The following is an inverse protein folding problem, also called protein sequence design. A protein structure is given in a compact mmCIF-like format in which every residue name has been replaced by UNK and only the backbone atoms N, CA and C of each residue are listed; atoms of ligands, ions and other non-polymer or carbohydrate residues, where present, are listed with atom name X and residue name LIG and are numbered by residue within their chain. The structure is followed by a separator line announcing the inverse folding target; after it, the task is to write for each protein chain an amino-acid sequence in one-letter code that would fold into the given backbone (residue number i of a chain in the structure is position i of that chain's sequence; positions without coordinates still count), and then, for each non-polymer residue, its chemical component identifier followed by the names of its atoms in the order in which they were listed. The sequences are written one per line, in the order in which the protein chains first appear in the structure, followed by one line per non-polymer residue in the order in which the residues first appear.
data_IF_453723359228
#
_entry.id   IF_453723359228
#
_cell.length_a   1.000
_cell.length_b   1.000
_cell.length_c   1.000
_cell.angle_alpha   90.00
_cell.angle_beta   90.00
_cell.angle_gamma   90.00
#
_symmetry.space_group_name_H-M   'P 1'
#
loop_
_entity.id
_entity.type
_entity.pdbx_description
1 polymer ?
#
# COMPACT_ATOMS: atom_id res chain seq x y z
N UNK A 1 -17.06 17.90 -24.77
CA UNK A 1 -16.31 18.07 -23.30
C UNK A 1 -15.94 16.57 -23.08
N UNK A 2 -14.72 16.45 -22.72
CA UNK A 2 -14.47 14.65 -22.81
C UNK A 2 -15.27 14.10 -21.09
N UNK A 3 -16.09 13.11 -21.13
CA UNK A 3 -16.41 12.55 -19.78
C UNK A 3 -15.39 11.95 -19.47
N UNK A 4 -14.81 12.76 -17.81
CA UNK A 4 -14.07 12.23 -16.82
C UNK A 4 -14.76 11.13 -16.23
N UNK A 5 -14.42 10.10 -15.62
CA UNK A 5 -14.89 9.03 -14.94
C UNK A 5 -13.74 8.59 -13.61
N UNK A 6 -13.83 9.10 -12.31
CA UNK A 6 -13.00 8.93 -11.61
C UNK A 6 -13.81 8.66 -10.49
N UNK A 7 -12.72 7.32 -10.13
CA UNK A 7 -13.34 6.86 -8.27
C UNK A 7 -12.05 7.57 -7.56
N UNK A 8 -12.95 7.83 -6.41
CA UNK A 8 -12.74 8.99 -5.01
C UNK A 8 -13.21 7.85 -3.93
N UNK A 9 -12.07 8.48 -3.11
CA UNK A 9 -12.15 8.09 -1.94
C UNK A 9 -12.15 8.97 -0.55
N UNK A 10 -12.60 9.13 0.49
CA UNK A 10 -13.70 8.45 0.84
C UNK A 10 -15.00 8.63 -0.30
N UNK A 11 -16.32 7.66 -0.20
CA UNK A 11 -17.12 8.09 -0.99
C UNK A 11 -18.03 9.18 -0.80
N UNK A 12 -19.06 10.06 -1.21
CA UNK A 12 -19.63 10.94 -1.44
C UNK A 12 -21.21 10.19 -0.85
N UNK A 13 -21.17 10.53 0.64
CA UNK A 13 -22.65 10.25 0.92
C UNK A 13 -23.33 11.08 1.86
N UNK A 14 -24.77 11.86 1.22
CA UNK A 14 -25.04 12.92 0.86
C UNK A 14 -26.49 12.78 2.44
N UNK A 15 -26.88 11.27 2.62
CA UNK A 15 -27.90 10.96 3.94
C UNK A 15 -27.49 10.03 5.18
N UNK A 16 -28.39 10.07 5.97
CA UNK A 16 -28.01 9.04 6.70
C UNK A 16 -26.88 9.09 8.05
N UNK A 17 -26.90 7.95 8.84
CA UNK A 17 -26.10 7.75 9.93
C UNK A 17 -24.70 7.63 9.51
N UNK A 18 -24.25 7.59 8.33
CA UNK A 18 -22.99 7.42 7.62
C UNK A 18 -22.34 9.02 6.31
N UNK A 19 -23.12 10.14 6.92
CA UNK A 19 -23.16 11.22 6.00
C UNK A 19 -21.88 11.17 5.72
N UNK A 20 -20.55 11.78 4.61
CA UNK A 20 -19.77 12.24 4.68
C UNK A 20 -19.72 13.79 4.09
N UNK A 21 -20.91 14.04 3.33
CA UNK A 21 -21.02 15.66 2.80
C UNK A 21 -22.16 16.42 3.37
N UNK A 22 -22.32 17.72 4.21
CA UNK A 22 -23.24 18.40 3.52
C UNK A 22 -24.40 18.59 2.38
N UNK A 23 -24.04 17.93 1.18
CA UNK A 23 -24.60 18.13 -0.05
C UNK A 23 -24.28 17.79 -1.02
N UNK A 24 -24.74 17.56 -1.82
CA UNK A 24 -24.35 16.55 -3.50
C UNK A 24 -23.43 17.67 -4.10
N UNK A 25 -22.60 17.26 -4.72
CA UNK A 25 -22.21 18.56 -6.00
C UNK A 25 -23.06 18.69 -7.23
N UNK A 26 -23.23 20.24 -7.51
CA UNK A 26 -24.02 20.37 -7.84
C UNK A 26 -23.82 20.00 -9.32
N UNK A 27 -24.94 19.99 -10.41
CA UNK A 27 -24.41 19.98 -11.64
C UNK A 27 -23.59 20.96 -12.46
N UNK A 28 -22.44 20.41 -13.20
CA UNK A 28 -21.21 21.29 -13.42
C UNK A 28 -20.67 21.91 -12.64
N UNK A 29 -20.35 21.06 -11.58
CA UNK A 29 -19.18 21.99 -10.29
C UNK A 29 -18.02 21.90 -10.88
N UNK A 30 -16.98 23.09 -10.41
CA UNK A 30 -15.72 22.67 -11.11
C UNK A 30 -14.63 22.11 -10.34
N UNK A 31 -14.29 20.93 -10.51
CA UNK A 31 -13.26 20.82 -9.96
C UNK A 31 -12.17 21.33 -10.23
N UNK A 32 -11.28 21.52 -8.64
CA UNK A 32 -9.98 22.04 -8.21
C UNK A 32 -9.32 21.05 -8.03
N UNK A 33 -7.83 20.94 -8.52
CA UNK A 33 -7.02 19.84 -8.46
C UNK A 33 -5.92 20.63 -7.85
N UNK A 34 -5.43 19.93 -6.41
CA UNK A 34 -4.06 20.81 -5.71
C UNK A 34 -2.75 20.66 -6.56
N UNK A 35 -2.14 21.85 -6.56
CA UNK A 35 -0.73 21.22 -7.12
C UNK A 35 -0.85 22.02 -8.69
N UNK A 36 0.14 22.22 -8.97
CA UNK A 36 0.38 22.95 -10.34
C UNK A 36 0.59 21.29 -11.58
N UNK A 37 0.08 21.15 -12.19
CA UNK A 37 0.02 20.45 -13.53
C UNK A 37 1.91 20.20 -14.05
N UNK A 38 2.32 18.86 -13.78
CA UNK A 38 4.02 18.31 -13.83
C UNK A 38 4.58 18.91 -12.78
N UNK A 39 4.56 19.32 -11.78
CA UNK A 39 5.29 19.62 -10.95
C UNK A 39 5.44 18.11 -10.19
N UNK A 40 6.47 17.76 -9.28
CA UNK A 40 6.64 16.84 -8.42
C UNK A 40 6.78 17.37 -6.91
N UNK A 41 6.10 16.52 -6.20
CA UNK A 41 6.15 17.50 -4.86
C UNK A 41 7.19 16.45 -3.69
N UNK A 42 7.28 16.62 -2.57
CA UNK A 42 7.53 15.78 -1.51
C UNK A 42 6.08 15.65 -0.25
N UNK A 43 5.63 14.10 -0.65
CA UNK A 43 4.62 14.14 -0.14
C UNK A 43 4.63 13.38 1.60
N UNK A 44 4.35 14.38 1.98
CA UNK A 44 4.29 14.06 3.82
C UNK A 44 2.85 12.73 4.24
N UNK A 45 3.39 11.73 5.27
CA UNK A 45 2.34 10.83 5.18
C UNK A 45 2.18 11.04 7.01
N UNK A 46 0.55 11.68 7.38
CA UNK A 46 -0.09 11.45 8.47
C UNK A 46 -0.78 10.84 8.70
N UNK A 47 -0.93 9.67 9.71
CA UNK A 47 -1.89 8.68 9.54
C UNK A 47 -1.82 8.21 11.37
N UNK A 48 -3.41 7.53 11.13
CA UNK A 48 -3.39 7.35 12.75
C UNK A 48 -3.06 5.71 12.88
N UNK A 49 -2.39 5.17 14.12
CA UNK A 49 -1.84 3.48 14.12
C UNK A 49 -2.68 2.56 13.30
N UNK A 50 -4.13 2.55 13.28
CA UNK A 50 -5.55 1.63 12.82
C UNK A 50 -5.77 2.42 11.49
N UNK A 51 -4.91 2.97 10.70
CA UNK A 51 -5.29 3.21 9.43
C UNK A 51 -4.62 2.04 8.09
N UNK A 52 -3.61 1.83 8.61
CA UNK A 52 -2.90 0.87 7.87
C UNK A 52 -2.76 -0.47 8.87
N UNK A 53 -2.53 -1.85 8.11
CA UNK A 53 -2.38 -3.01 8.50
C UNK A 53 -1.02 -3.55 7.50
N UNK A 54 -0.29 -4.16 7.94
CA UNK A 54 0.76 -5.01 7.89
C UNK A 54 0.18 -6.17 8.65
N UNK A 55 -0.05 -7.44 7.24
CA UNK A 55 -0.10 -8.91 7.80
C UNK A 55 1.39 -9.12 7.46
N UNK A 56 1.92 -10.51 8.09
CA UNK A 56 3.48 -11.01 7.33
C UNK A 56 3.25 -12.40 7.27
N UNK A 57 3.22 -13.36 6.48
CA UNK A 57 3.03 -14.28 6.12
C UNK A 57 4.42 -15.20 6.58
N UNK A 58 4.15 -16.67 7.13
CA UNK A 58 5.85 -17.12 7.40
C UNK A 58 5.38 -18.08 6.06
N UNK A 59 6.76 -18.44 5.10
CA UNK A 59 6.33 -18.92 4.20
C UNK A 59 7.04 -20.54 3.96
N UNK A 60 6.38 -21.27 4.22
CA UNK A 60 6.71 -22.53 4.26
C UNK A 60 7.92 -22.99 3.38
N UNK A 61 8.72 -24.16 3.57
CA UNK A 61 9.87 -24.56 3.14
C UNK A 61 10.07 -25.44 2.17
N UNK A 62 10.39 -24.86 0.82
CA UNK A 62 9.72 -25.28 -0.63
C UNK A 62 10.35 -26.98 -0.67
N UNK A 63 10.09 -27.97 -1.03
CA UNK A 63 10.09 -29.64 -0.44
C UNK A 63 11.53 -29.70 -1.33
N UNK A 64 12.06 -28.89 -2.51
CA UNK A 64 13.45 -29.27 -3.26
C UNK A 64 14.63 -28.49 -2.39
N UNK A 65 14.30 -27.54 -1.31
CA UNK A 65 15.48 -26.62 -0.80
C UNK A 65 15.88 -27.34 0.81
N UNK A 66 17.19 -27.81 0.54
CA UNK A 66 17.85 -28.91 1.23
C UNK A 66 17.94 -27.94 2.99
N UNK A 67 18.31 -26.99 2.61
CA UNK A 67 19.11 -25.98 3.64
C UNK A 67 18.41 -24.39 3.95
N UNK A 68 17.25 -24.74 3.63
CA UNK A 68 16.03 -23.63 3.85
C UNK A 68 16.06 -23.10 5.66
N UNK A 69 16.19 -22.23 6.17
CA UNK A 69 16.34 -21.37 7.40
C UNK A 69 14.82 -20.57 7.09
N UNK A 70 14.24 -20.20 8.31
CA UNK A 70 13.38 -18.83 8.92
C UNK A 70 13.49 -18.25 9.99
N UNK A 71 13.52 -16.92 10.00
CA UNK A 71 13.50 -15.80 10.98
C UNK A 71 12.82 -14.98 11.02
N UNK A 72 12.15 -14.76 12.49
CA UNK A 72 10.96 -13.81 12.35
C UNK A 72 11.59 -13.02 13.53
N UNK A 73 11.83 -11.59 13.25
CA UNK A 73 12.02 -10.67 14.14
C UNK A 73 11.10 -9.58 14.00
N UNK A 74 10.31 -8.85 14.87
CA UNK A 74 9.94 -7.52 14.80
C UNK A 74 8.83 -7.39 14.08
N UNK A 75 8.57 -8.66 13.80
CA UNK A 75 6.97 -8.71 13.30
C UNK A 75 7.28 -9.04 11.67
N UNK A 76 8.58 -8.99 11.10
CA UNK A 76 8.81 -9.60 10.39
C UNK A 76 9.69 -11.07 10.17
N UNK A 77 8.78 -11.68 8.89
CA UNK A 77 9.20 -13.34 8.68
C UNK A 77 10.42 -13.52 7.36
N UNK A 78 11.60 -13.94 7.57
CA UNK A 78 12.14 -14.03 6.36
C UNK A 78 12.65 -15.03 6.46
N UNK A 79 12.58 -15.26 5.25
CA UNK A 79 13.07 -16.99 4.79
C UNK A 79 14.36 -16.81 4.02
N UNK A 80 15.34 -17.76 4.10
CA UNK A 80 16.54 -17.82 3.74
C UNK A 80 16.99 -19.04 2.61
N UNK A 81 17.08 -18.87 1.53
CA UNK A 81 17.50 -20.46 1.07
C UNK A 81 19.04 -20.33 0.26
N UNK A 82 19.69 -20.56 0.43
CA UNK A 82 20.90 -20.92 -0.05
C UNK A 82 20.90 -21.76 -1.32
N UNK A 83 21.56 -21.32 -2.83
CA UNK A 83 21.31 -22.40 -3.72
C UNK A 83 22.41 -22.11 -4.64
N UNK A 84 23.04 -23.53 -5.39
CA UNK A 84 24.06 -23.22 -6.21
C UNK A 84 24.10 -23.27 -7.88
N UNK A 85 24.77 -22.43 -8.08
CA UNK A 85 24.32 -22.15 -9.52
C UNK A 85 25.05 -23.05 -10.34
N UNK A 86 24.68 -24.07 -10.91
CA UNK A 86 25.98 -25.20 -11.38
C UNK A 86 26.58 -25.00 -12.90
N UNK A 87 25.95 -23.65 -13.22
CA UNK A 87 26.30 -23.42 -14.39
C UNK A 87 27.37 -22.52 -14.48
N UNK A 88 27.18 -21.39 -13.24
CA UNK A 88 28.51 -20.32 -13.42
C UNK A 88 29.62 -20.86 -12.05
N UNK A 89 29.11 -22.08 -11.94
CA UNK A 89 29.89 -22.03 -10.19
C UNK A 89 29.97 -21.50 -8.97
N UNK A 90 28.62 -20.66 -9.15
CA UNK A 90 28.49 -19.62 -7.94
C UNK A 90 27.45 -20.17 -6.91
N UNK A 91 27.85 -19.41 -5.60
CA UNK A 91 26.86 -20.08 -4.68
C UNK A 91 26.41 -18.50 -4.24
N UNK A 92 24.97 -18.62 -4.40
CA UNK A 92 23.73 -17.77 -3.71
C UNK A 92 22.93 -17.82 -3.26
N UNK A 93 22.72 -16.75 -2.42
CA UNK A 93 21.70 -16.71 -1.01
C UNK A 93 20.38 -16.06 -1.20
N UNK A 94 19.13 -16.73 -1.19
CA UNK A 94 17.74 -15.77 -1.63
C UNK A 94 16.98 -15.37 -0.01
N UNK A 95 16.84 -14.14 -0.09
CA UNK A 95 15.97 -13.63 1.52
C UNK A 95 14.23 -13.59 0.48
N UNK A 96 13.74 -14.30 1.19
CA UNK A 96 11.93 -14.50 0.54
C UNK A 96 11.14 -13.13 1.40
N UNK A 97 10.36 -12.72 1.82
CA UNK A 97 9.60 -11.94 2.52
C UNK A 97 7.91 -12.00 1.76
N UNK A 98 7.18 -12.47 2.66
CA UNK A 98 6.06 -12.81 1.94
C UNK A 98 4.71 -11.84 3.33
N UNK A 99 4.10 -10.66 2.28
CA UNK A 99 3.62 -9.86 2.79
C UNK A 99 2.47 -9.14 2.29
N UNK A 100 1.74 -8.76 3.01
CA UNK A 100 0.09 -7.94 2.47
C UNK A 100 -0.14 -6.91 3.33
N UNK A 101 -0.19 -5.78 2.40
CA UNK A 101 -0.54 -4.22 3.07
C UNK A 101 -2.52 -4.13 2.63
N UNK A 102 -2.86 -3.49 3.56
CA UNK A 102 -4.41 -2.90 3.20
C UNK A 102 -4.69 -1.67 4.28
N UNK A 103 -4.90 -0.36 3.43
CA UNK A 103 -5.71 0.54 4.28
C UNK A 103 -7.28 0.15 4.64
N UNK A 104 -7.18 0.12 6.23
CA UNK A 104 -8.33 -0.49 6.96
C UNK A 104 -9.35 0.74 6.82
N UNK A 105 -8.75 1.88 7.22
CA UNK A 105 -9.51 3.07 7.03
C UNK A 105 -9.14 4.17 7.00
N UNK A 106 -9.30 4.80 5.03
CA UNK A 106 -8.63 5.78 4.43
C UNK A 106 -9.40 7.38 5.35
N UNK A 107 -10.30 7.47 5.79
CA UNK A 107 -10.05 8.48 6.46
C UNK A 107 -9.47 8.74 7.77
N UNK A 108 -8.77 8.33 8.20
CA UNK A 108 -7.32 7.82 9.61
C UNK A 108 -6.21 8.45 9.23
N UNK A 109 -6.12 8.43 7.25
CA UNK A 109 -4.96 9.32 7.21
C UNK A 109 -4.56 9.92 5.90
N UNK A 110 -3.81 10.64 5.96
CA UNK A 110 -3.96 12.19 4.90
C UNK A 110 -2.22 12.28 4.55
N UNK A 111 -2.41 12.55 2.86
CA UNK A 111 -0.96 12.96 2.26
C UNK A 111 -0.97 14.59 2.59
N UNK A 112 0.30 14.89 2.85
CA UNK A 112 0.02 16.38 3.32
C UNK A 112 1.21 16.75 2.31
N UNK A 113 0.80 17.72 1.22
CA UNK A 113 2.16 18.18 0.67
C UNK A 113 2.61 19.64 1.17
N UNK A 114 3.40 20.39 1.05
CA UNK A 114 3.78 21.89 0.88
C UNK A 114 3.41 22.16 -0.43
N UNK A 115 2.26 23.18 -0.52
CA UNK A 115 2.08 24.08 -2.13
C UNK A 115 2.87 25.46 -1.25
#
# INVERSE_FOLDING_TARGET
MGNLTLTIAPQIITSGAFQTVSAAPADNALLTFVGTAGTAYANSLMFHKNAFALCMVPMVKPPGSVDCSRQSKNGISVRVIPYYDGTNDVSNWRLDVLYGTKTIDPRLAVRVSGT
#
